data_IF_626143997824
#
_entry.id   IF_626143997824
#
_cell.length_a   1.000
_cell.length_b   1.000
_cell.length_c   1.000
_cell.angle_alpha   90.00
_cell.angle_beta   90.00
_cell.angle_gamma   90.00
#
_symmetry.space_group_name_H-M   'P 1'
#
loop_
_entity.id
_entity.type
_entity.pdbx_description
1 polymer ?
#
# COMPACT_ATOMS: atom_id res chain seq x y z
N UNK A 1 -12.10 30.91 -11.41
CA UNK A 1 -11.90 29.62 -11.15
C UNK A 1 -12.94 28.30 -11.98
N UNK A 2 -11.69 27.98 -13.00
CA UNK A 2 -12.64 27.02 -13.99
C UNK A 2 -13.07 25.82 -12.68
N UNK A 3 -13.49 25.23 -13.15
CA UNK A 3 -14.30 23.60 -12.50
C UNK A 3 -13.95 22.82 -13.48
N UNK A 4 -13.49 21.64 -13.13
CA UNK A 4 -13.04 20.66 -13.36
C UNK A 4 -14.23 20.16 -13.97
N UNK A 5 -14.43 19.90 -15.81
CA UNK A 5 -14.95 19.57 -15.97
C UNK A 5 -15.47 17.74 -15.85
N UNK A 6 -17.27 16.89 -15.77
CA UNK A 6 -17.44 16.25 -15.27
C UNK A 6 -16.36 14.57 -15.40
N UNK A 7 -16.07 14.49 -16.60
CA UNK A 7 -15.05 13.75 -16.59
C UNK A 7 -13.51 14.16 -16.58
N UNK A 8 -13.06 14.69 -15.78
CA UNK A 8 -11.54 14.81 -15.15
C UNK A 8 -12.15 14.79 -13.31
N UNK A 9 -12.60 14.34 -13.41
CA UNK A 9 -12.94 13.94 -11.85
C UNK A 9 -12.07 12.75 -11.01
N UNK A 10 -11.59 12.17 -10.23
CA UNK A 10 -10.86 11.06 -10.08
C UNK A 10 -11.78 9.95 -9.70
N UNK A 11 -11.38 8.50 -10.22
CA UNK A 11 -13.01 7.76 -9.89
C UNK A 11 -12.26 7.15 -7.71
N UNK A 12 -10.75 7.12 -7.57
CA UNK A 12 -11.03 6.66 -6.19
C UNK A 12 -10.17 8.49 -5.95
N UNK A 13 -10.80 8.51 -4.43
CA UNK A 13 -9.76 9.25 -3.26
C UNK A 13 -9.55 9.43 -1.90
N UNK A 14 -8.63 9.82 -1.75
CA UNK A 14 -8.21 9.82 -0.26
C UNK A 14 -8.21 10.97 0.73
N UNK A 15 -9.08 10.77 1.55
CA UNK A 15 -9.00 12.40 2.34
C UNK A 15 -7.65 12.79 3.27
N UNK A 16 -8.49 14.16 4.27
CA UNK A 16 -7.32 14.31 5.05
C UNK A 16 -7.08 13.09 6.21
N UNK A 17 -8.14 12.34 6.56
CA UNK A 17 -7.85 11.40 7.83
C UNK A 17 -7.85 10.02 7.04
N UNK A 18 -7.63 10.01 5.79
CA UNK A 18 -6.98 8.41 5.33
C UNK A 18 -8.26 7.58 4.41
N UNK A 19 -9.45 8.14 4.56
CA UNK A 19 -10.44 7.13 4.12
C UNK A 19 -10.58 7.22 2.66
N UNK A 20 -10.54 6.18 2.25
CA UNK A 20 -10.75 5.89 0.46
C UNK A 20 -12.42 6.13 0.13
N UNK A 21 -12.36 7.01 -0.75
CA UNK A 21 -13.35 7.30 -0.97
C UNK A 21 -13.45 6.93 -2.97
N UNK A 22 -14.95 6.32 -3.14
CA UNK A 22 -15.26 5.74 -4.56
C UNK A 22 -16.45 6.39 -5.26
N UNK A 23 -16.24 6.83 -6.51
CA UNK A 23 -16.85 7.80 -7.01
C UNK A 23 -18.46 7.05 -7.53
N UNK A 24 -19.56 7.12 -7.06
CA UNK A 24 -20.62 6.22 -7.28
C UNK A 24 -20.93 6.22 -8.75
N UNK A 25 -20.80 5.01 -9.39
CA UNK A 25 -21.49 4.48 -10.47
C UNK A 25 -22.96 5.26 -11.01
N UNK A 26 -23.62 5.80 -11.99
CA UNK A 26 -24.32 6.06 -12.79
C UNK A 26 -25.29 7.25 -11.01
N UNK A 27 -24.58 7.84 -10.33
CA UNK A 27 -25.00 9.58 -9.54
C UNK A 27 -24.73 10.03 -10.30
N UNK A 28 -26.24 10.96 -10.69
CA UNK A 28 -26.16 12.43 -11.53
C UNK A 28 -25.32 13.15 -11.04
N UNK A 29 -25.55 13.81 -9.79
CA UNK A 29 -23.97 14.18 -8.86
C UNK A 29 -22.76 13.95 -8.77
N UNK A 30 -22.22 13.38 -9.27
CA UNK A 30 -21.35 12.60 -8.93
C UNK A 30 -20.48 12.52 -7.94
N UNK A 31 -21.07 11.80 -6.74
CA UNK A 31 -21.04 11.65 -5.24
C UNK A 31 -19.92 10.48 -5.27
N UNK A 32 -19.54 10.65 -3.88
CA UNK A 32 -18.24 9.64 -3.64
C UNK A 32 -18.65 8.82 -2.00
N UNK A 33 -19.02 8.11 -2.18
CA UNK A 33 -18.85 7.16 -1.04
C UNK A 33 -17.50 6.30 -0.83
N UNK A 34 -17.63 5.89 0.67
CA UNK A 34 -16.30 5.82 1.68
C UNK A 34 -16.71 4.32 0.89
N UNK A 35 -15.22 3.51 0.82
CA UNK A 35 -15.48 2.35 0.33
C UNK A 35 -15.36 1.06 1.23
N UNK A 36 -15.37 1.24 2.57
CA UNK A 36 -15.92 0.65 3.74
C UNK A 36 -17.68 1.10 4.44
N UNK A 37 -18.28 1.92 3.70
CA UNK A 37 -19.61 2.46 4.13
C UNK A 37 -19.37 3.38 5.29
N UNK A 38 -18.28 3.76 5.85
CA UNK A 38 -17.52 4.17 6.69
C UNK A 38 -16.84 5.52 6.59
N UNK A 39 -17.34 6.77 6.85
CA UNK A 39 -18.43 7.05 7.03
C UNK A 39 -19.79 7.02 6.02
N UNK A 40 -20.77 6.87 6.51
CA UNK A 40 -21.71 6.86 5.22
C UNK A 40 -22.52 7.83 4.60
N UNK A 41 -21.80 8.87 4.81
CA UNK A 41 -21.95 10.31 3.90
C UNK A 41 -21.48 9.95 2.24
N UNK A 42 -22.47 10.59 1.61
CA UNK A 42 -22.48 10.64 0.32
C UNK A 42 -22.49 12.22 -0.25
N UNK A 43 -20.86 12.42 -0.89
CA UNK A 43 -20.08 13.79 -0.83
C UNK A 43 -19.94 13.85 -2.07
N UNK A 44 -20.54 15.24 -2.79
CA UNK A 44 -19.75 15.48 -3.96
C UNK A 44 -18.11 15.86 -4.02
N UNK A 45 -17.07 15.80 -4.94
CA UNK A 45 -16.33 16.60 -4.91
C UNK A 45 -16.05 17.27 -4.25
N UNK A 46 -16.89 18.71 -4.54
CA UNK A 46 -16.88 19.74 -3.62
C UNK A 46 -16.78 19.48 -2.24
N UNK A 47 -17.96 19.14 -2.07
CA UNK A 47 -18.04 18.42 0.03
C UNK A 47 -16.60 18.04 0.39
N UNK A 48 -16.62 16.74 -0.14
CA UNK A 48 -15.41 16.30 0.29
C UNK A 48 -14.25 16.85 0.47
N UNK A 49 -13.73 18.02 -0.48
CA UNK A 49 -13.03 18.72 -0.39
C UNK A 49 -12.82 19.80 0.84
N UNK A 50 -14.00 20.67 0.74
CA UNK A 50 -14.38 21.53 1.81
C UNK A 50 -14.44 20.77 3.11
N UNK A 51 -15.21 19.61 3.29
CA UNK A 51 -15.38 18.70 4.92
C UNK A 51 -14.03 17.90 4.95
N UNK A 52 -13.56 17.50 4.41
CA UNK A 52 -12.40 16.41 4.46
C UNK A 52 -11.22 16.61 3.90
N UNK A 53 -10.63 17.79 3.01
CA UNK A 53 -10.02 18.25 2.66
C UNK A 53 -8.40 18.15 3.55
N UNK A 54 -7.62 18.19 3.16
CA UNK A 54 -7.06 17.61 1.52
C UNK A 54 -7.62 16.41 1.00
N UNK A 55 -8.07 16.77 -0.42
CA UNK A 55 -8.40 15.01 -0.92
C UNK A 55 -7.53 15.00 -1.88
N UNK A 56 -6.66 13.78 -2.12
CA UNK A 56 -6.04 13.29 -3.09
C UNK A 56 -6.46 12.49 -3.75
N UNK A 57 -5.66 12.31 -4.93
CA UNK A 57 -6.08 11.08 -6.20
C UNK A 57 -5.73 9.78 -5.66
N UNK A 58 -6.05 8.86 -5.50
CA UNK A 58 -5.65 7.49 -5.09
C UNK A 58 -5.15 6.56 -6.86
N UNK A 59 -4.03 6.67 -7.44
CA UNK A 59 -3.32 6.54 -8.38
C UNK A 59 -2.40 5.32 -8.29
N UNK A 60 -2.13 4.75 -9.57
CA UNK A 60 -0.94 3.89 -9.61
C UNK A 60 0.22 4.20 -9.61
N UNK A 61 1.18 3.73 -8.98
CA UNK A 61 2.54 4.04 -9.01
C UNK A 61 3.45 4.51 -9.79
N UNK A 62 4.13 5.58 -9.94
CA UNK A 62 5.16 5.94 -10.77
C UNK A 62 5.69 4.46 -11.34
N UNK A 63 6.39 4.35 -12.66
CA UNK A 63 6.57 3.52 -13.07
C UNK A 63 8.14 3.25 -12.84
N UNK A 64 9.09 4.23 -12.47
CA UNK A 64 10.47 4.40 -11.63
C UNK A 64 10.02 4.04 -10.19
N UNK A 65 9.15 4.10 -9.39
CA UNK A 65 9.42 3.73 -8.02
C UNK A 65 9.09 1.81 -8.07
N UNK A 66 8.28 1.51 -9.45
CA UNK A 66 7.70 -0.11 -8.92
C UNK A 66 8.87 -0.47 -9.62
N UNK A 67 10.41 -0.02 -9.99
CA UNK A 67 11.45 -0.32 -10.74
C UNK A 67 12.46 -0.65 -9.59
N UNK A 68 12.55 0.54 -8.70
CA UNK A 68 12.89 0.52 -7.45
C UNK A 68 12.80 0.07 -6.95
N UNK A 69 11.71 0.09 -6.12
CA UNK A 69 10.80 -1.09 -5.07
C UNK A 69 11.20 -2.94 -5.86
N UNK A 70 11.26 -2.90 -6.67
CA UNK A 70 11.32 -4.16 -7.28
C UNK A 70 12.94 -4.64 -7.10
N UNK A 71 14.04 -3.67 -7.72
CA UNK A 71 15.25 -4.23 -7.51
C UNK A 71 15.49 -4.17 -6.40
N UNK A 72 14.99 -3.15 -5.06
CA UNK A 72 15.45 -3.11 -3.84
C UNK A 72 15.59 -5.13 -3.57
N UNK A 73 14.01 -5.24 -3.77
CA UNK A 73 13.64 -6.34 -3.32
C UNK A 73 14.78 -7.61 -3.36
N UNK A 74 14.62 -7.36 -4.65
CA UNK A 74 15.83 -7.82 -5.03
C UNK A 74 17.12 -8.50 -5.09
N UNK A 75 17.39 -7.11 -4.53
CA UNK A 75 19.07 -6.56 -4.05
C UNK A 75 19.01 -7.59 -2.51
N UNK A 76 17.91 -7.53 -2.14
CA UNK A 76 17.91 -8.19 -0.51
C UNK A 76 17.62 -9.29 -0.27
N UNK A 77 17.04 -10.35 -1.56
CA UNK A 77 16.90 -11.81 -1.50
C UNK A 77 16.59 -12.22 -0.70
N UNK A 78 16.91 -12.89 0.31
CA UNK A 78 16.20 -13.62 1.26
C UNK A 78 15.80 -12.82 2.43
N UNK A 79 16.28 -11.66 2.37
CA UNK A 79 16.05 -10.28 3.72
C UNK A 79 14.98 -9.83 2.99
N UNK A 80 14.52 -9.75 1.95
CA UNK A 80 13.64 -9.04 1.05
C UNK A 80 12.15 -9.15 1.94
N UNK A 81 11.90 -9.94 2.46
CA UNK A 81 10.26 -10.10 2.84
C UNK A 81 10.60 -9.26 4.19
N UNK A 82 11.23 -9.58 5.34
CA UNK A 82 11.53 -9.11 6.46
C UNK A 82 11.93 -7.31 6.39
N UNK A 83 12.62 -7.13 5.35
CA UNK A 83 13.19 -5.76 4.75
C UNK A 83 11.97 -4.74 4.54
N UNK A 84 11.01 -5.63 3.88
CA UNK A 84 9.97 -5.25 3.46
C UNK A 84 8.77 -4.88 5.01
N UNK A 85 9.26 -5.93 6.02
CA UNK A 85 8.06 -5.51 7.04
C UNK A 85 8.18 -4.40 7.37
N UNK A 86 9.98 -4.32 7.88
CA UNK A 86 10.43 -3.12 8.83
C UNK A 86 10.33 -1.53 8.11
N UNK A 87 10.22 -1.67 6.38
CA UNK A 87 9.83 -0.25 6.01
C UNK A 87 7.80 0.05 5.83
N UNK A 88 7.58 -1.43 6.01
CA UNK A 88 5.81 -1.18 5.89
C UNK A 88 5.62 -0.67 7.47
N UNK A 89 6.26 -0.95 8.48
CA UNK A 89 6.08 -0.19 9.57
C UNK A 89 6.39 1.20 9.86
N UNK A 90 7.54 2.07 8.79
CA UNK A 90 8.04 3.12 8.99
C UNK A 90 6.58 3.32 7.79
N UNK A 91 6.75 3.23 6.86
CA UNK A 91 5.51 3.73 6.36
C UNK A 91 4.09 3.72 7.32
N UNK A 92 3.95 3.07 7.50
CA UNK A 92 2.54 3.34 8.63
C UNK A 92 2.73 4.12 9.61
N UNK A 93 3.94 4.18 10.25
CA UNK A 93 4.16 5.55 11.20
C UNK A 93 4.27 6.92 10.82
N UNK A 94 4.94 6.71 9.83
CA UNK A 94 5.10 7.96 8.32
C UNK A 94 3.44 8.98 7.77
N UNK A 95 2.14 7.57 7.95
CA UNK A 95 1.15 7.97 7.28
C UNK A 95 0.07 8.45 8.26
N UNK A 96 0.90 7.50 9.75
CA UNK A 96 0.19 7.86 11.00
C UNK A 96 0.16 9.88 11.36
N UNK A 97 1.68 9.93 11.29
CA UNK A 97 1.95 10.99 11.38
C UNK A 97 1.44 12.64 10.42
N UNK A 98 1.28 11.63 9.46
CA UNK A 98 0.62 12.59 8.20
C UNK A 98 -1.09 12.74 8.18
N UNK A 99 -1.93 11.37 8.60
CA UNK A 99 -3.18 12.00 9.13
C UNK A 99 -4.21 11.52 10.06
N UNK A 100 -2.87 11.76 11.12
CA UNK A 100 -3.53 11.10 12.32
C UNK A 100 -4.38 9.98 12.50
N UNK A 101 -4.31 8.68 11.33
CA UNK A 101 -5.06 7.93 11.33
C UNK A 101 -4.18 6.46 10.76
N UNK A 102 -3.38 5.30 11.11
CA UNK A 102 -3.06 4.27 11.13
C UNK A 102 -3.44 3.37 10.04
N UNK A 103 -4.70 3.64 9.55
CA UNK A 103 -5.61 2.35 8.63
C UNK A 103 -5.05 3.26 7.14
N UNK A 104 -5.33 4.39 7.14
CA UNK A 104 -5.22 4.89 5.50
C UNK A 104 -4.12 4.26 4.63
N UNK A 105 -3.61 3.72 5.03
CA UNK A 105 -2.39 3.09 4.18
C UNK A 105 -3.34 1.75 2.92
N UNK A 106 -4.10 1.33 3.43
CA UNK A 106 -4.60 -0.08 2.85
C UNK A 106 -5.70 0.63 1.86
N UNK A 107 -5.76 1.83 1.74
CA UNK A 107 -6.40 2.48 0.65
C UNK A 107 -7.35 1.81 -0.30
N UNK A 108 -7.32 0.21 -0.61
CA UNK A 108 -8.52 -0.83 -0.95
C UNK A 108 -9.42 -1.17 0.22
N UNK A 109 -10.04 -1.62 -0.15
CA UNK A 109 -11.18 -2.46 0.38
C UNK A 109 -10.53 -3.15 2.00
N UNK A 110 -11.59 -2.33 2.83
CA UNK A 110 -11.01 -2.90 4.09
C UNK A 110 -11.73 -4.24 4.22
N UNK A 111 -10.35 -5.20 4.88
CA UNK A 111 -11.13 -6.27 4.67
C UNK A 111 -10.17 -7.32 3.82
N UNK A 112 -9.17 -6.78 2.85
CA UNK A 112 -9.32 -7.87 1.42
C UNK A 112 -7.77 -8.77 2.08
N UNK A 113 -7.71 -9.52 1.41
CA UNK A 113 -6.27 -10.56 2.03
C UNK A 113 -5.22 -9.66 1.80
N UNK A 114 -5.10 -9.23 0.90
CA UNK A 114 -3.44 -8.36 0.60
C UNK A 114 -3.68 -7.34 1.60
N UNK A 115 -4.66 -6.48 2.22
CA UNK A 115 -4.30 -5.04 2.94
C UNK A 115 -3.87 -6.09 4.72
N UNK A 116 -4.70 -7.09 4.94
CA UNK A 116 -4.72 -7.57 5.97
C UNK A 116 -2.68 -8.21 6.03
N UNK A 117 -2.27 -8.73 4.99
CA UNK A 117 -1.21 -9.17 4.78
C UNK A 117 -0.11 -8.39 5.07
N UNK A 118 -0.55 -7.12 4.51
CA UNK A 118 1.06 -6.16 4.81
C UNK A 118 0.55 -5.20 6.02
N UNK A 119 -0.47 -5.42 6.83
CA UNK A 119 -0.71 -4.81 7.74
C UNK A 119 -0.04 -6.11 9.24
N UNK A 120 -0.43 -7.07 8.45
CA UNK A 120 0.38 -8.22 9.59
C UNK A 120 1.91 -7.86 9.63
N UNK A 121 2.34 -8.00 8.51
CA UNK A 121 3.71 -7.62 8.22
C UNK A 121 4.60 -6.28 9.17
N UNK A 122 3.88 -5.80 9.12
CA UNK A 122 3.74 -4.29 9.38
C UNK A 122 4.07 -3.83 10.78
N UNK A 123 2.97 -5.24 12.08
CA UNK A 123 2.71 -4.96 12.88
C UNK A 123 3.14 -6.41 14.19
N UNK A 124 2.76 -7.23 13.13
CA UNK A 124 3.65 -8.71 13.69
C UNK A 124 4.89 -8.83 13.76
N UNK A 125 5.29 -8.54 12.12
CA UNK A 125 6.56 -9.03 11.99
C UNK A 125 7.88 -7.71 12.10
N UNK A 126 7.39 -6.70 11.89
CA UNK A 126 8.39 -5.28 11.79
C UNK A 126 9.35 -4.84 13.06
N UNK A 127 7.89 -4.99 13.71
CA UNK A 127 8.82 -4.79 15.13
C UNK A 127 10.04 -5.83 15.63
N UNK A 128 9.45 -6.87 15.47
CA UNK A 128 10.43 -7.84 15.86
C UNK A 128 11.58 -7.96 14.83
N UNK A 129 12.13 -7.50 13.57
CA UNK A 129 13.27 -8.13 12.93
C UNK A 129 14.34 -7.44 13.50
N UNK A 130 15.30 -8.40 13.65
CA UNK A 130 16.23 -7.87 14.47
C UNK A 130 17.28 -7.55 13.25
N UNK A 131 18.18 -6.25 13.85
CA UNK A 131 18.71 -5.44 12.24
C UNK A 131 19.09 -6.20 11.32
N UNK A 132 20.26 -7.59 11.68
CA UNK A 132 20.83 -8.12 11.56
C UNK A 132 20.37 -9.22 9.83
N UNK A 133 18.64 -8.92 10.35
CA UNK A 133 17.92 -9.73 8.87
C UNK A 133 17.29 -8.98 7.87
N UNK A 134 17.97 -7.37 8.28
CA UNK A 134 17.35 -6.47 7.40
C UNK A 134 18.56 -5.76 6.36
N UNK A 135 17.99 -6.09 5.11
CA UNK A 135 19.28 -5.57 4.08
C UNK A 135 19.11 -4.03 3.93
N UNK A 136 20.10 -2.72 4.69
CA UNK A 136 20.30 -1.61 4.65
C UNK A 136 19.70 -0.77 3.49
N UNK A 137 20.63 -1.19 2.80
CA UNK A 137 20.68 -0.65 0.83
C UNK A 137 19.53 -0.71 0.27
N UNK A 138 18.81 -1.53 1.02
CA UNK A 138 17.13 -2.08 0.40
C UNK A 138 15.74 -1.67 1.41
N UNK A 139 16.58 -1.10 2.62
CA UNK A 139 15.44 -0.53 3.39
C UNK A 139 15.61 1.18 3.30
N UNK A 140 16.09 1.50 2.87
CA UNK A 140 16.76 2.96 2.58
C UNK A 140 15.50 3.63 1.68
N UNK A 141 16.19 2.61 0.42
CA UNK A 141 15.11 2.45 -1.05
C UNK A 141 13.67 2.35 -0.55
N UNK A 142 13.30 1.15 -0.05
CA UNK A 142 11.63 0.93 0.50
C UNK A 142 11.28 2.25 1.68
N UNK A 143 11.83 2.52 2.33
CA UNK A 143 11.64 3.51 3.41
C UNK A 143 11.26 4.84 2.15
N UNK A 144 11.99 5.40 1.57
CA UNK A 144 11.70 6.67 0.91
C UNK A 144 10.29 6.23 -0.49
N UNK A 145 10.35 5.54 -0.97
CA UNK A 145 9.20 4.79 -1.87
C UNK A 145 7.69 5.10 -1.30
N UNK A 146 8.02 3.97 -0.01
CA UNK A 146 6.96 3.89 0.54
C UNK A 146 6.24 5.08 1.44
N UNK A 147 7.02 5.63 1.68
CA UNK A 147 6.83 6.91 2.69
C UNK A 147 6.12 7.78 1.77
N UNK A 148 6.77 8.23 0.33
CA UNK A 148 5.98 8.69 -0.58
C UNK A 148 4.71 8.67 -1.17
N UNK A 149 4.44 7.53 -1.20
CA UNK A 149 3.73 6.73 -1.60
C UNK A 149 2.35 6.61 -0.70
N UNK A 150 2.29 7.22 0.10
CA UNK A 150 1.28 7.59 1.30
C UNK A 150 1.18 8.81 1.69
N UNK A 151 2.38 9.59 1.45
CA UNK A 151 2.59 10.83 2.44
C UNK A 151 2.38 12.05 0.85
N UNK A 152 2.56 11.50 -0.34
CA UNK A 152 2.68 12.34 -1.85
C UNK A 152 1.14 12.48 -1.83
N UNK A 153 1.15 12.85 -3.06
CA UNK A 153 -0.14 13.10 -4.38
C UNK A 153 0.48 12.74 -5.63
N UNK A 154 -0.01 11.70 -6.08
CA UNK A 154 -1.14 11.07 -5.96
C UNK A 154 -0.83 9.93 -4.79
N UNK A 155 -1.73 9.76 -3.91
CA UNK A 155 -1.77 8.78 -2.98
C UNK A 155 -1.50 7.08 -3.58
N UNK A 156 -0.98 6.17 -3.32
CA UNK A 156 -0.84 4.88 -3.77
C UNK A 156 -1.29 3.79 -2.79
N UNK A 157 -2.11 3.31 -3.37
CA UNK A 157 -2.22 1.76 -2.70
C UNK A 157 -1.66 0.90 -2.65
N UNK A 158 -1.10 0.60 -1.41
CA UNK A 158 0.37 -0.26 -1.09
C UNK A 158 0.47 -1.43 -1.25
N UNK A 159 -1.10 -2.10 -0.66
CA UNK A 159 -0.95 -3.51 -0.57
C UNK A 159 -1.09 -4.24 -2.06
N UNK A 160 -2.01 -4.02 -3.12
CA UNK A 160 -2.27 -4.21 -3.91
C UNK A 160 -0.97 -4.46 -5.31
N UNK A 161 -0.53 -3.06 -5.23
CA UNK A 161 0.73 -2.71 -5.72
C UNK A 161 1.99 -3.63 -5.30
N UNK A 162 1.89 -3.61 -3.96
CA UNK A 162 3.05 -4.77 -3.60
C UNK A 162 3.13 -6.52 -4.12
N UNK A 163 1.58 -6.64 -4.12
CA UNK A 163 1.44 -7.63 -4.47
C UNK A 163 1.80 -8.18 -5.70
N UNK A 164 1.14 -7.24 -6.83
CA UNK A 164 2.05 -7.48 -7.87
C UNK A 164 4.00 -7.24 -7.64
N UNK A 165 4.09 -6.00 -7.03
CA UNK A 165 5.85 -6.52 -7.70
C UNK A 165 6.34 -8.04 -7.12
N UNK A 166 5.56 -8.35 -5.86
CA UNK A 166 6.05 -9.59 -5.30
C UNK A 166 6.26 -10.65 -6.44
N UNK A 167 4.68 -10.42 -6.62
CA UNK A 167 4.68 -11.22 -7.83
C UNK A 167 5.99 -11.92 -9.04
N UNK A 168 6.30 -10.11 -9.44
CA UNK A 168 6.95 -10.35 -10.38
C UNK A 168 8.30 -10.66 -9.76
N UNK A 169 8.54 -10.28 -8.44
CA UNK A 169 10.14 -11.02 -8.22
C UNK A 169 10.27 -12.52 -8.12
N UNK A 170 9.05 -13.24 -7.07
CA UNK A 170 9.30 -14.30 -6.96
C UNK A 170 9.30 -14.98 -8.65
N UNK A 171 8.48 -14.17 -9.66
CA UNK A 171 8.94 -14.99 -10.78
C UNK A 171 9.98 -15.11 -11.31
N UNK A 172 10.98 -13.68 -11.40
CA UNK A 172 12.28 -14.10 -11.56
C UNK A 172 13.03 -15.13 -10.87
N UNK A 173 12.82 -14.98 -9.77
CA UNK A 173 12.88 -16.48 -8.49
C UNK A 173 12.76 -18.01 -8.93
N UNK A 174 11.68 -18.03 -10.09
CA UNK A 174 11.04 -19.67 -10.75
C UNK A 174 9.85 -19.66 -10.09
N UNK A 175 9.64 -19.09 -8.86
CA UNK A 175 8.34 -19.25 -7.88
C UNK A 175 8.67 -19.37 -6.60
N UNK A 176 9.81 -19.32 -6.05
CA UNK A 176 10.43 -19.72 -4.57
C UNK A 176 10.12 -18.94 -3.73
N UNK A 177 9.18 -19.07 -3.31
CA UNK A 177 9.17 -17.94 -2.10
C UNK A 177 10.69 -18.03 -0.93
N UNK A 178 11.24 -19.07 -0.85
CA UNK A 178 12.34 -19.37 -0.17
C UNK A 178 13.57 -18.70 -0.45
N UNK A 179 13.63 -17.76 -2.22
CA UNK A 179 14.64 -16.68 -2.28
C UNK A 179 13.98 -15.39 -1.93
N UNK A 180 13.03 -15.01 -1.63
CA UNK A 180 12.80 -13.67 -0.90
C UNK A 180 12.05 -13.73 0.54
N UNK A 181 12.69 -14.80 1.47
CA UNK A 181 12.22 -14.91 3.00
C UNK A 181 13.32 -15.59 3.88
N UNK A 182 13.35 -15.15 4.72
CA UNK A 182 14.81 -15.89 5.02
C UNK A 182 14.20 -17.31 5.99
N UNK A 183 14.93 -18.21 6.75
CA UNK A 183 14.57 -19.38 7.21
C UNK A 183 13.77 -19.00 8.71
N UNK A 184 13.49 -17.93 9.09
CA UNK A 184 12.72 -17.32 10.19
C UNK A 184 11.30 -17.36 10.10
N UNK A 185 11.17 -16.36 9.00
CA UNK A 185 10.14 -15.82 8.45
C UNK A 185 9.07 -16.98 7.83
N UNK A 186 10.10 -18.05 6.94
CA UNK A 186 9.55 -19.30 6.27
C UNK A 186 8.96 -20.13 7.29
N UNK A 187 9.62 -20.37 8.76
CA UNK A 187 8.65 -21.35 9.68
C UNK A 187 8.18 -20.62 10.64
N UNK A 188 7.27 -19.65 10.35
CA UNK A 188 6.45 -19.02 11.04
C UNK A 188 5.42 -19.89 10.53
N UNK A 189 4.11 -19.44 11.87
CA UNK A 189 2.77 -20.14 11.64
C UNK A 189 2.18 -19.36 9.92
N UNK A 190 3.14 -18.49 10.35
CA UNK A 190 2.27 -17.17 8.90
C UNK A 190 2.53 -17.52 7.60
N UNK A 191 4.06 -17.98 7.45
CA UNK A 191 4.49 -18.44 6.41
C UNK A 191 3.44 -18.25 5.16
N UNK A 192 2.19 -19.65 4.87
CA UNK A 192 1.71 -20.11 4.13
C UNK A 192 0.96 -18.71 3.69
N UNK A 193 0.24 -17.83 4.32
CA UNK A 193 -0.19 -16.11 4.34
C UNK A 193 0.78 -15.44 3.26
N UNK A 194 2.07 -15.37 3.65
CA UNK A 194 2.70 -14.91 2.99
C UNK A 194 3.09 -15.34 1.89
N UNK A 195 3.64 -16.34 1.75
CA UNK A 195 3.90 -17.23 0.29
C UNK A 195 2.31 -16.79 -0.59
N UNK A 196 0.95 -17.04 -0.34
CA UNK A 196 0.33 -16.69 -0.99
C UNK A 196 0.17 -15.57 -1.28
N UNK A 197 0.65 -14.20 -0.63
CA UNK A 197 0.30 -13.46 -1.06
C UNK A 197 1.80 -12.92 -2.19
N UNK A 198 2.61 -13.52 -1.94
CA UNK A 198 4.00 -13.23 -2.70
C UNK A 198 3.96 -13.50 -4.17
N UNK A 199 3.06 -15.18 -3.95
CA UNK A 199 3.41 -15.41 -5.46
C UNK A 199 1.52 -15.93 -6.22
N UNK A 200 0.73 -15.05 -5.47
CA UNK A 200 -0.75 -14.42 -5.50
C UNK A 200 -0.67 -13.91 -8.05
N UNK A 201 0.46 -13.40 -8.03
CA UNK A 201 0.39 -12.56 -9.11
C UNK A 201 1.37 -13.29 -9.86
N UNK A 202 2.19 -13.96 -9.00
CA UNK A 202 3.02 -14.90 -10.45
C UNK A 202 2.47 -15.61 -11.45
N UNK A 203 2.35 -15.14 -12.48
CA UNK A 203 1.77 -16.17 -13.68
C UNK A 203 2.23 -15.76 -14.58
#
# INVERSE_FOLDING_TARGET
MDQPTLTQLPTRLVDAQGFSWRRMAGDAEDRYAAANDFPPERLTHGELTATRGPVRHIGPPPSQDVRLVRGALMMAGQQAMTTLAVALMHGFQAAEQHTGHPGALLAGRPGSSESQVVRSLAWDVGPDVAAARVHTAALEVLDDVLTEWVTGDPFVEVAENLANILGDVVTQYGGEFEKIADATLQRSPHAPRYTNYATARAR
#
